data_IF_301383579636
#
_entry.id   IF_301383579636
#
_cell.length_a   1.000
_cell.length_b   1.000
_cell.length_c   1.000
_cell.angle_alpha   90.00
_cell.angle_beta   90.00
_cell.angle_gamma   90.00
#
_symmetry.space_group_name_H-M   'P 1'
#
loop_
_entity.id
_entity.type
_entity.pdbx_description
1 polymer ?
#
# COMPACT_ATOMS: atom_id res chain seq x y z
N UNK A 1 7.87 -6.56 10.56
CA UNK A 1 7.91 -7.33 9.51
C UNK A 1 6.93 -7.77 8.94
N UNK A 2 5.67 -7.78 8.96
CA UNK A 2 4.01 -8.01 8.04
C UNK A 2 4.54 -6.18 7.10
N UNK A 3 4.83 -5.60 7.85
CA UNK A 3 5.20 -4.42 6.34
C UNK A 3 6.06 -4.54 5.69
N UNK A 4 7.40 -4.89 6.20
CA UNK A 4 8.54 -5.20 5.04
C UNK A 4 7.90 -6.06 4.16
N UNK A 5 7.34 -7.48 4.53
CA UNK A 5 7.42 -8.51 3.54
C UNK A 5 6.25 -7.71 2.79
N UNK A 6 5.11 -7.12 3.09
CA UNK A 6 4.31 -6.23 2.16
C UNK A 6 5.02 -5.33 1.07
N UNK A 7 5.53 -4.71 1.92
CA UNK A 7 6.34 -3.60 1.21
C UNK A 7 7.28 -4.01 0.24
N UNK A 8 7.97 -5.42 0.32
CA UNK A 8 8.88 -6.08 -0.76
C UNK A 8 8.24 -6.64 -1.89
N UNK A 9 7.06 -7.45 -1.41
CA UNK A 9 6.39 -8.03 -2.38
C UNK A 9 5.31 -6.62 -3.16
N UNK A 10 5.20 -5.86 -2.66
CA UNK A 10 4.92 -4.56 -3.68
C UNK A 10 5.72 -3.84 -4.58
N UNK A 11 6.94 -3.87 -4.13
CA UNK A 11 8.09 -3.53 -4.90
C UNK A 11 8.09 -4.58 -6.13
N UNK A 12 8.53 -5.93 -6.01
CA UNK A 12 8.54 -6.81 -6.83
C UNK A 12 7.01 -6.91 -8.25
N UNK A 13 5.87 -6.31 -7.33
CA UNK A 13 4.36 -6.31 -8.03
C UNK A 13 4.51 -5.19 -9.06
N UNK A 14 4.78 -3.74 -8.61
CA UNK A 14 5.69 -3.00 -9.52
C UNK A 14 6.47 -2.90 -10.82
N UNK A 15 7.53 -3.54 -10.04
CA UNK A 15 8.71 -3.89 -11.52
C UNK A 15 8.19 -4.52 -12.61
N UNK A 16 7.60 -5.74 -11.86
CA UNK A 16 6.59 -6.40 -12.53
C UNK A 16 6.06 -6.40 -13.81
N UNK A 17 5.05 -5.68 -13.36
CA UNK A 17 4.03 -4.78 -14.26
C UNK A 17 4.79 -4.00 -15.19
N UNK A 18 5.49 -2.89 -14.57
CA UNK A 18 6.14 -2.09 -15.60
C UNK A 18 7.19 -2.69 -16.28
N UNK A 19 7.71 -3.90 -16.47
CA UNK A 19 8.59 -4.71 -17.05
C UNK A 19 7.38 -5.45 -18.16
N UNK A 20 5.82 -5.37 -17.85
CA UNK A 20 5.35 -6.40 -19.02
C UNK A 20 4.83 -5.24 -19.84
N UNK A 21 4.95 -4.23 -19.18
CA UNK A 21 4.19 -3.21 -20.01
C UNK A 21 4.95 -2.58 -21.03
N UNK A 22 6.24 -3.11 -21.08
CA UNK A 22 7.52 -2.19 -21.90
C UNK A 22 7.88 -0.95 -21.64
N UNK A 23 7.52 -0.69 -20.47
CA UNK A 23 7.38 0.75 -19.64
C UNK A 23 8.98 1.59 -19.63
N UNK A 24 8.76 2.60 -20.61
CA UNK A 24 10.69 3.15 -20.82
C UNK A 24 10.79 4.03 -18.84
N UNK A 25 11.51 3.24 -18.61
CA UNK A 25 12.22 4.42 -17.26
C UNK A 25 12.48 5.67 -16.76
N UNK A 26 11.61 6.48 -17.63
CA UNK A 26 12.72 7.78 -17.45
C UNK A 26 12.75 8.35 -15.82
N UNK A 27 13.69 9.36 -16.25
CA UNK A 27 14.14 10.30 -14.69
C UNK A 27 12.87 10.16 -13.82
N UNK A 28 12.12 10.83 -14.22
CA UNK A 28 10.47 11.34 -13.63
C UNK A 28 9.84 10.10 -13.13
N UNK A 29 9.95 8.70 -13.89
CA UNK A 29 9.36 7.78 -13.68
C UNK A 29 10.18 6.87 -12.44
N UNK A 30 11.09 7.13 -12.48
CA UNK A 30 12.35 6.35 -11.27
C UNK A 30 11.60 7.04 -10.18
N UNK A 31 11.59 8.70 -9.90
CA UNK A 31 11.06 9.41 -9.58
C UNK A 31 9.29 8.89 -8.34
N UNK A 32 8.53 8.73 -9.41
CA UNK A 32 7.18 8.31 -9.44
C UNK A 32 7.41 6.62 -8.74
N UNK A 33 8.21 5.98 -8.54
CA UNK A 33 8.39 4.62 -7.92
C UNK A 33 8.84 4.72 -6.41
N UNK A 34 9.80 5.91 -6.51
CA UNK A 34 10.13 5.96 -5.18
C UNK A 34 9.18 6.61 -4.19
N UNK A 35 8.20 7.74 -4.88
CA UNK A 35 7.15 8.01 -4.42
C UNK A 35 6.21 6.94 -4.11
N UNK A 36 5.69 5.83 -5.39
CA UNK A 36 4.68 4.97 -4.66
C UNK A 36 5.67 4.12 -3.86
N UNK A 37 6.47 4.02 -3.42
CA UNK A 37 7.41 3.09 -2.33
C UNK A 37 6.81 3.87 -1.18
N UNK A 38 7.49 5.16 -0.96
CA UNK A 38 6.97 5.78 -0.01
C UNK A 38 5.23 6.18 0.62
N UNK A 39 4.71 6.02 -0.06
CA UNK A 39 2.95 6.13 -0.19
C UNK A 39 2.86 4.55 0.19
N UNK A 40 3.28 3.18 -0.06
CA UNK A 40 3.39 2.08 0.36
C UNK A 40 2.89 1.76 1.72
N UNK A 41 4.54 2.43 2.60
CA UNK A 41 5.02 2.15 3.75
C UNK A 41 4.10 3.40 4.22
N UNK A 42 3.67 4.29 4.02
CA UNK A 42 2.71 5.10 4.95
C UNK A 42 1.48 4.42 5.25
N UNK A 43 0.44 3.94 3.97
CA UNK A 43 -0.09 3.27 3.97
C UNK A 43 -0.76 1.91 5.12
N UNK A 44 0.86 0.81 5.32
CA UNK A 44 1.29 0.04 6.48
C UNK A 44 1.07 1.06 7.78
N UNK A 45 1.91 1.93 7.67
CA UNK A 45 1.76 3.11 8.97
C UNK A 45 0.44 3.51 9.60
N UNK A 46 -0.43 3.47 8.80
CA UNK A 46 -1.96 4.43 9.12
C UNK A 46 -2.62 2.52 9.38
N UNK A 47 -2.31 1.47 9.15
CA UNK A 47 -2.97 0.63 9.29
C UNK A 47 -2.71 -0.01 10.48
N UNK A 48 -1.13 0.02 10.86
CA UNK A 48 -1.16 -0.38 12.18
C UNK A 48 -1.04 0.83 13.17
N UNK A 49 -1.41 1.80 12.88
CA UNK A 49 -1.79 2.99 13.87
C UNK A 49 -3.28 2.88 14.02
N UNK A 50 -4.23 2.63 13.39
CA UNK A 50 -5.60 2.39 13.73
C UNK A 50 -5.33 0.98 14.76
N UNK A 51 -4.84 -0.16 14.08
CA UNK A 51 -4.95 -1.05 15.30
C UNK A 51 -4.74 -0.94 16.32
N UNK A 52 -3.39 -0.21 16.51
CA UNK A 52 -2.80 0.59 17.92
C UNK A 52 -3.98 1.00 18.60
N UNK A 53 -4.37 2.17 18.17
CA UNK A 53 -5.61 2.82 18.49
C UNK A 53 -6.39 1.96 19.16
N UNK A 54 -7.25 0.70 18.08
CA UNK A 54 -8.68 -0.27 18.75
C UNK A 54 -7.99 -1.06 20.33
N UNK A 55 -6.39 -1.36 20.01
CA UNK A 55 -6.25 -2.14 21.24
C UNK A 55 -5.84 -1.53 22.38
N UNK A 56 -5.14 -0.17 22.62
CA UNK A 56 -5.11 1.08 23.80
C UNK A 56 -7.09 1.18 23.86
N UNK A 57 -8.03 1.20 23.20
CA UNK A 57 -9.39 1.40 24.04
C UNK A 57 -9.82 -0.02 24.33
N UNK A 58 -8.76 -1.04 24.54
CA UNK A 58 -9.01 -2.50 25.26
C UNK A 58 -9.89 -3.38 24.25
N UNK A 59 -10.30 -3.18 23.14
CA UNK A 59 -11.06 -3.92 22.36
C UNK A 59 -9.93 -4.77 22.22
N UNK A 60 -10.73 -6.35 21.88
CA UNK A 60 -10.03 -7.77 21.92
C UNK A 60 -9.16 -7.88 20.10
N UNK A 61 -8.12 -8.59 20.68
CA UNK A 61 -6.84 -8.52 19.33
C UNK A 61 -7.59 -8.24 18.12
N UNK A 62 -8.40 -9.54 17.91
CA UNK A 62 -9.14 -10.44 16.66
C UNK A 62 -9.61 -9.22 16.06
N UNK A 63 -10.71 -8.55 17.01
CA UNK A 63 -11.77 -7.29 16.88
C UNK A 63 -11.14 -5.53 16.60
N UNK A 64 -10.12 -5.47 17.22
CA UNK A 64 -9.08 -4.74 17.01
C UNK A 64 -8.12 -4.35 15.19
N UNK A 65 -8.12 -5.58 14.66
CA UNK A 65 -7.54 -6.05 13.72
C UNK A 65 -8.60 -5.68 12.77
N UNK A 66 -9.44 -6.08 12.95
CA UNK A 66 -10.66 -5.90 12.02
C UNK A 66 -11.24 -4.57 11.70
N UNK A 67 -11.81 -4.40 12.94
CA UNK A 67 -12.08 -2.55 12.77
C UNK A 67 -10.66 -1.83 12.56
N UNK A 68 -9.89 -1.11 12.81
CA UNK A 68 -8.68 -0.98 12.52
C UNK A 68 -8.18 -1.28 11.41
N UNK A 69 -8.20 -2.34 10.74
CA UNK A 69 -7.79 -2.67 9.05
C UNK A 69 -9.09 -1.82 8.35
N UNK A 70 -10.46 -2.00 9.08
CA UNK A 70 -11.39 -1.38 7.77
C UNK A 70 -11.37 0.30 7.99
N UNK A 71 -11.09 0.94 9.29
CA UNK A 71 -10.75 2.38 9.45
C UNK A 71 -9.90 2.93 8.68
N UNK A 72 -8.55 2.06 8.30
CA UNK A 72 -7.47 2.14 7.43
C UNK A 72 -7.82 2.37 6.02
N UNK A 73 -8.32 1.45 5.83
CA UNK A 73 -8.52 1.17 4.18
C UNK A 73 -9.30 1.95 3.78
N UNK A 74 -10.44 3.01 4.25
CA UNK A 74 -10.96 4.16 3.84
C UNK A 74 -10.07 5.42 3.60
N UNK A 75 -9.30 5.62 4.75
CA UNK A 75 -8.44 6.36 4.60
C UNK A 75 -7.09 6.10 3.24
N UNK A 76 -6.85 4.93 3.28
CA UNK A 76 -6.07 4.49 2.44
C UNK A 76 -6.83 4.85 0.92
N UNK A 77 -7.69 4.62 0.78
CA UNK A 77 -8.64 4.46 -0.60
C UNK A 77 -8.64 6.19 -1.32
N UNK A 78 -8.83 6.86 -0.07
CA UNK A 78 -9.12 8.03 -0.20
C UNK A 78 -8.10 9.08 -0.95
N UNK A 79 -6.80 8.63 -0.31
CA UNK A 79 -5.54 9.27 -0.66
C UNK A 79 -5.05 9.07 -1.76
N UNK A 80 -5.36 7.39 -2.00
CA UNK A 80 -4.72 6.98 -3.16
C UNK A 80 -5.44 7.64 -4.54
N UNK A 81 -6.91 7.48 -4.56
CA UNK A 81 -8.10 7.31 -5.69
C UNK A 81 -7.70 9.07 -5.92
N UNK A 82 -7.04 9.83 -4.85
CA UNK A 82 -7.01 11.47 -5.04
C UNK A 82 -5.29 11.48 -5.84
N UNK A 83 -4.60 10.85 -5.72
CA UNK A 83 -3.28 10.46 -5.89
C UNK A 83 -3.55 10.17 -7.66
N UNK A 84 -4.07 9.24 -7.77
CA UNK A 84 -4.54 8.70 -9.21
C UNK A 84 -5.23 9.03 -10.14
N UNK A 85 -5.95 10.16 -9.76
CA UNK A 85 -6.98 11.46 -10.75
C UNK A 85 -5.94 12.16 -11.10
N UNK A 86 -5.01 12.83 -9.79
CA UNK A 86 -3.72 13.50 -10.62
C UNK A 86 -2.66 12.74 -11.44
N UNK A 87 -2.09 11.28 -11.19
CA UNK A 87 -1.42 11.06 -12.23
C UNK A 87 -2.19 10.54 -14.04
N UNK A 88 -3.78 10.08 -13.58
CA UNK A 88 -4.64 10.09 -15.03
C UNK A 88 -4.35 11.47 -15.70
N UNK A 89 -4.57 12.40 -14.83
CA UNK A 89 -4.63 14.04 -15.94
C UNK A 89 -2.92 14.18 -16.90
N UNK A 90 -2.00 13.80 -15.52
CA UNK A 90 -0.67 14.01 -15.54
C UNK A 90 -0.23 13.87 -17.25
N UNK A 91 -1.34 12.28 -17.06
CA UNK A 91 -0.94 11.02 -18.49
C UNK A 91 -1.39 11.99 -19.75
N UNK A 92 -2.72 12.34 -19.66
CA UNK A 92 -3.24 12.75 -20.69
C UNK A 92 -2.61 14.22 -21.27
N UNK A 93 -2.23 15.50 -20.33
CA UNK A 93 -1.90 16.54 -20.28
C UNK A 93 -0.04 16.75 -20.65
N UNK A 94 0.30 15.18 -20.02
CA UNK A 94 2.08 15.10 -20.32
C UNK A 94 2.59 14.76 -21.45
N UNK A 95 3.85 15.00 -21.74
CA UNK A 95 4.55 14.57 -23.42
C UNK A 95 5.92 14.48 -22.62
N UNK A 96 6.45 12.76 -23.28
CA UNK A 96 7.45 12.55 -23.24
C UNK A 96 8.12 12.04 -21.64
N UNK A 97 9.13 12.50 -20.58
CA UNK A 97 9.31 12.18 -19.69
C UNK A 97 8.27 12.25 -18.35
N UNK A 98 7.35 13.45 -18.49
CA UNK A 98 6.07 13.65 -17.76
C UNK A 98 4.96 12.15 -17.58
N UNK A 99 4.70 11.93 -19.08
CA UNK A 99 3.92 10.68 -19.35
C UNK A 99 4.28 9.26 -18.56
N UNK A 100 5.61 9.18 -18.63
CA UNK A 100 6.63 8.38 -18.19
C UNK A 100 6.55 8.01 -16.11
N UNK A 101 6.70 9.35 -15.35
CA UNK A 101 6.05 9.94 -14.31
C UNK A 101 4.71 9.03 -14.52
N UNK A 102 4.09 9.65 -14.68
CA UNK A 102 2.65 9.95 -14.47
C UNK A 102 1.59 8.00 -14.64
N UNK A 103 2.37 7.33 -15.88
CA UNK A 103 2.41 6.01 -15.45
C UNK A 103 2.44 5.38 -14.92
N UNK A 104 4.52 5.04 -14.52
CA UNK A 104 4.59 4.69 -13.11
C UNK A 104 3.93 4.82 -11.94
N UNK A 105 3.84 6.24 -11.44
CA UNK A 105 2.85 6.49 -10.71
C UNK A 105 1.36 5.42 -10.43
N UNK A 106 0.85 5.77 -11.40
CA UNK A 106 -0.67 5.07 -11.55
C UNK A 106 -0.42 3.81 -11.37
N UNK A 107 0.66 2.61 -12.27
CA UNK A 107 0.72 1.48 -12.06
C UNK A 107 1.05 1.09 -10.33
N UNK A 108 1.85 2.24 -10.28
CA UNK A 108 2.36 1.94 -8.92
C UNK A 108 1.56 1.90 -7.10
N UNK A 109 0.60 2.61 -7.57
CA UNK A 109 -0.93 3.28 -6.68
C UNK A 109 -1.64 2.06 -6.77
N UNK A 110 -1.39 1.52 -7.95
CA UNK A 110 -2.61 0.32 -8.25
C UNK A 110 -2.41 -0.71 -7.53
N UNK A 111 -1.26 -0.83 -7.47
CA UNK A 111 -0.13 -2.06 -7.42
C UNK A 111 -0.14 -1.94 -4.93
N UNK A 112 -0.03 -0.99 -5.06
CA UNK A 112 -0.34 -0.19 -3.54
C UNK A 112 -1.60 -0.58 -2.71
N UNK A 113 -2.15 -0.14 -3.49
CA UNK A 113 -3.65 -0.37 -2.84
C UNK A 113 -4.19 -2.20 -3.06
N UNK A 114 -3.55 -2.61 -3.93
CA UNK A 114 -3.49 -3.79 -4.25
C UNK A 114 -2.85 -4.90 -2.85
N UNK A 115 -2.12 -4.35 -2.40
CA UNK A 115 -0.93 -5.02 -1.19
C UNK A 115 -1.53 -4.81 -0.51
N UNK A 116 -1.98 -2.99 0.24
CA UNK A 116 -2.52 -3.16 1.09
C UNK A 116 -3.97 -3.72 1.65
N UNK A 117 -5.17 -3.58 0.51
CA UNK A 117 -6.14 -4.67 0.89
C UNK A 117 -6.11 -6.49 1.02
N UNK A 118 -5.60 -6.83 -0.01
CA UNK A 118 -5.38 -8.07 -0.19
C UNK A 118 -4.03 -8.65 0.78
N UNK A 119 -2.89 -8.65 0.41
CA UNK A 119 -1.91 -9.39 0.87
C UNK A 119 -1.10 -8.56 2.38
N UNK A 120 -1.58 -7.37 2.95
CA UNK A 120 -1.30 -7.05 4.56
C UNK A 120 -2.77 -7.73 5.21
N UNK A 121 -4.05 -7.45 4.73
CA UNK A 121 -4.98 -8.49 5.07
C UNK A 121 -4.72 -10.07 5.43
N UNK A 122 -4.17 -10.40 4.43
CA UNK A 122 -3.87 -12.09 4.46
C UNK A 122 -3.05 -12.11 5.27
N UNK A 123 -1.88 -11.54 5.50
CA UNK A 123 -0.65 -11.81 6.63
C UNK A 123 -1.49 -11.51 7.80
N UNK A 124 -2.10 -10.59 8.26
CA UNK A 124 -2.59 -10.60 9.68
C UNK A 124 -3.35 -11.85 9.67
N UNK A 125 -4.53 -12.06 9.30
CA UNK A 125 -5.34 -13.30 9.03
C UNK A 125 -4.47 -14.57 9.59
N UNK A 126 -3.47 -14.36 8.36
CA UNK A 126 -2.69 -15.77 8.87
C UNK A 126 -2.11 -16.05 10.22
N UNK A 127 -1.49 -14.57 10.53
CA UNK A 127 -0.52 -14.92 11.82
C UNK A 127 -1.48 -14.97 12.76
N UNK A 128 -3.01 -14.21 12.91
CA UNK A 128 -3.90 -14.93 14.33
C UNK A 128 -4.23 -16.21 14.21
N UNK A 129 -4.66 -17.09 12.58
CA UNK A 129 -4.86 -18.12 12.59
C UNK A 129 -3.47 -19.21 13.08
N UNK A 130 -2.37 -19.09 12.82
CA UNK A 130 -1.31 -19.42 13.37
C UNK A 130 -0.85 -19.59 14.76
N UNK A 131 -1.07 -18.48 15.27
CA UNK A 131 -0.43 -18.27 16.36
C UNK A 131 -1.46 -17.79 17.64
N UNK A 132 -2.20 -18.98 18.02
CA UNK A 132 -3.91 -19.03 18.96
C UNK A 132 -3.17 -18.35 20.24
N UNK A 133 -1.85 -18.15 20.75
CA UNK A 133 -1.35 -18.03 22.05
C UNK A 133 -0.95 -16.59 21.57
N UNK A 134 -1.28 -15.63 20.58
CA UNK A 134 -0.41 -14.42 21.11
C UNK A 134 -1.50 -13.60 21.91
N UNK A 135 -0.78 -13.68 23.36
CA UNK A 135 -1.03 -12.41 24.52
C UNK A 135 -1.02 -10.73 24.26
N UNK A 136 -0.06 -10.91 22.95
CA UNK A 136 0.39 -9.45 23.53
C UNK A 136 0.68 -9.18 21.63
N UNK A 137 0.28 -8.15 20.74
CA UNK A 137 0.58 -7.48 19.73
C UNK A 137 2.29 -6.94 19.66
N UNK A 138 2.84 -7.39 19.06
CA UNK A 138 4.07 -6.31 19.21
C UNK A 138 3.99 -5.24 18.31
N UNK A 139 3.59 -4.18 18.12
CA UNK A 139 3.21 -3.42 16.74
C UNK A 139 3.95 -2.40 17.50
#
# INVERSE_FOLDING_TARGET
IVASVALLINIFLVIGILITMDAVLTLPGIAGLLLTIGMSVDANIIIFERIREELKLGTEIKAAIQVGYDRALVTILDANITTLITAFVLSFIGSGPIKGFATTLSVGILCSMFAAIFITKTIFITLIKYNKSIKKLSI
#
